data_IF_851789642657
#
_entry.id   IF_851789642657
#
_cell.length_a   1.000
_cell.length_b   1.000
_cell.length_c   1.000
_cell.angle_alpha   90.00
_cell.angle_beta   90.00
_cell.angle_gamma   90.00
#
_symmetry.space_group_name_H-M   'P 1'
#
loop_
_entity.id
_entity.type
_entity.pdbx_description
1 polymer ?
#
# COMPACT_ATOMS: atom_id res chain seq x y z
N UNK A 1 14.43 16.59 46.07
CA UNK A 1 13.70 16.94 44.79
C UNK A 1 12.73 15.98 44.51
N UNK A 2 11.84 15.48 44.49
CA UNK A 2 11.20 14.50 44.23
C UNK A 2 10.27 15.23 43.12
N UNK A 3 10.51 15.14 41.58
CA UNK A 3 9.40 15.48 40.73
C UNK A 3 8.28 14.67 40.18
N UNK A 4 7.01 15.28 40.94
CA UNK A 4 5.53 14.73 40.23
C UNK A 4 5.83 13.80 39.29
N UNK A 5 5.92 12.81 39.19
CA UNK A 5 5.34 12.29 37.77
C UNK A 5 3.96 11.85 37.42
N UNK A 6 3.13 12.64 36.62
CA UNK A 6 1.94 12.85 36.28
C UNK A 6 1.28 11.26 36.65
N UNK A 7 -0.11 10.80 37.39
CA UNK A 7 -0.57 9.60 37.26
C UNK A 7 -1.53 9.35 35.92
N UNK A 8 -0.99 10.12 34.78
CA UNK A 8 -2.44 10.20 33.52
C UNK A 8 -2.46 8.99 32.67
N UNK A 9 -0.65 8.36 33.12
CA UNK A 9 0.27 7.20 31.88
C UNK A 9 0.63 5.86 31.68
N UNK A 10 -0.29 5.83 32.92
CA UNK A 10 -0.17 4.03 33.46
C UNK A 10 -0.60 3.35 31.72
N UNK A 11 -0.01 2.93 31.18
CA UNK A 11 -0.78 1.88 30.40
C UNK A 11 -1.61 0.91 30.80
N UNK A 12 -2.94 0.55 30.36
CA UNK A 12 -3.97 -0.26 31.01
C UNK A 12 -3.18 -2.06 30.21
N UNK A 13 -2.90 -2.33 31.18
CA UNK A 13 -2.34 -4.10 31.03
C UNK A 13 -0.88 -4.35 31.40
N UNK A 14 -0.91 -4.22 32.97
CA UNK A 14 -0.18 -5.24 33.76
C UNK A 14 0.22 -4.49 34.87
N UNK A 15 -0.76 -4.86 35.81
CA UNK A 15 -0.38 -4.69 37.88
C UNK A 15 0.22 -5.75 37.95
N UNK A 16 1.59 -5.99 38.42
CA UNK A 16 2.04 -7.14 39.70
C UNK A 16 1.24 -7.31 40.89
N UNK A 17 0.29 -7.78 41.43
CA UNK A 17 -0.30 -8.08 42.21
C UNK A 17 -0.29 -10.00 42.81
N UNK A 18 0.92 -10.37 43.91
CA UNK A 18 0.55 -11.72 43.71
C UNK A 18 -0.63 -12.22 44.72
N UNK A 19 -1.44 -12.71 44.10
CA UNK A 19 -2.74 -13.56 45.09
C UNK A 19 -3.88 -13.70 44.44
N UNK A 20 -4.45 -13.25 43.57
CA UNK A 20 -5.76 -13.36 43.17
C UNK A 20 -5.81 -14.07 41.66
N UNK A 21 -6.43 -14.95 41.29
CA UNK A 21 -6.82 -16.14 40.54
C UNK A 21 -7.96 -15.50 39.51
N UNK A 22 -8.34 -14.45 39.63
CA UNK A 22 -9.35 -13.49 38.86
C UNK A 22 -8.99 -12.14 37.70
N UNK A 23 -8.28 -12.36 37.30
CA UNK A 23 -7.72 -10.95 36.29
C UNK A 23 -9.26 -10.30 35.51
N UNK A 24 -10.01 -9.34 36.74
CA UNK A 24 -10.93 -8.30 36.50
C UNK A 24 -10.39 -7.12 35.66
N UNK A 25 -10.37 -7.29 34.94
CA UNK A 25 -10.07 -5.69 34.18
C UNK A 25 -11.26 -4.96 34.30
N UNK A 26 -10.77 -4.14 35.70
CA UNK A 26 -11.36 -2.71 35.68
C UNK A 26 -10.90 -1.72 35.09
N UNK A 27 -11.11 -1.87 33.75
CA UNK A 27 -11.15 -0.41 33.24
C UNK A 27 -12.28 0.47 33.29
N UNK A 28 -12.46 1.19 33.61
CA UNK A 28 -13.12 2.89 34.37
C UNK A 28 -14.10 2.64 33.24
N UNK A 29 -15.22 2.55 32.64
CA UNK A 29 -15.64 3.93 32.05
C UNK A 29 -15.25 4.95 31.28
N UNK A 30 -14.59 5.78 31.71
CA UNK A 30 -13.68 6.96 31.40
C UNK A 30 -12.66 6.78 30.55
N UNK A 31 -11.86 5.70 31.27
CA UNK A 31 -10.44 5.71 30.46
C UNK A 31 -11.04 4.99 29.13
N UNK A 32 -12.15 4.14 29.01
CA UNK A 32 -12.88 2.93 28.19
C UNK A 32 -13.08 4.15 26.75
N UNK A 33 -13.85 5.23 27.29
CA UNK A 33 -14.77 6.27 26.46
C UNK A 33 -13.44 7.22 25.68
N UNK A 34 -12.22 7.22 26.44
CA UNK A 34 -11.18 8.05 26.46
C UNK A 34 -10.30 7.40 25.22
N UNK A 35 -9.81 6.03 25.48
CA UNK A 35 -9.18 5.56 24.71
C UNK A 35 -9.71 5.86 23.35
N UNK A 36 -11.27 5.32 23.07
CA UNK A 36 -11.52 4.79 22.07
C UNK A 36 -12.35 6.21 20.79
N UNK A 37 -12.34 7.27 22.06
CA UNK A 37 -11.88 8.49 21.08
C UNK A 37 -10.65 9.00 20.34
N UNK A 38 -9.45 8.80 21.02
CA UNK A 38 -8.40 8.78 20.46
C UNK A 38 -8.28 7.67 19.03
N UNK A 39 -8.83 6.73 19.48
CA UNK A 39 -8.64 5.76 18.01
C UNK A 39 -9.89 5.94 16.98
N UNK A 40 -10.40 6.57 17.73
CA UNK A 40 -11.60 7.14 15.96
C UNK A 40 -10.80 8.65 15.62
N UNK A 41 -9.88 9.51 16.69
CA UNK A 41 -8.86 10.44 15.85
C UNK A 41 -8.02 9.68 14.95
N UNK A 42 -7.73 8.72 15.29
CA UNK A 42 -6.43 8.44 14.31
C UNK A 42 -7.06 7.53 12.88
N UNK A 43 -8.33 6.69 13.16
CA UNK A 43 -8.89 6.06 12.11
C UNK A 43 -9.10 7.81 10.93
N UNK A 44 -9.64 8.77 11.79
CA UNK A 44 -9.74 9.96 10.79
C UNK A 44 -8.61 10.67 10.03
N UNK A 45 -7.47 10.48 10.99
CA UNK A 45 -6.19 10.77 10.20
C UNK A 45 -5.49 9.92 9.06
N UNK A 46 -5.92 8.44 9.40
CA UNK A 46 -5.40 7.63 8.52
C UNK A 46 -6.30 8.05 7.20
N UNK A 47 -7.74 7.76 7.32
CA UNK A 47 -8.65 8.23 6.36
C UNK A 47 -8.20 9.56 5.33
N UNK A 48 -7.84 10.98 5.81
CA UNK A 48 -7.38 11.79 5.50
C UNK A 48 -5.81 11.83 4.72
N UNK A 49 -5.31 10.76 5.63
CA UNK A 49 -3.95 10.41 4.88
C UNK A 49 -4.22 9.53 3.28
N UNK A 50 -5.11 8.98 3.75
CA UNK A 50 -5.53 8.22 2.15
C UNK A 50 -6.10 8.40 1.17
N UNK A 51 -6.73 9.32 1.72
CA UNK A 51 -7.83 10.05 0.31
C UNK A 51 -6.95 11.04 -0.66
N UNK A 52 -5.49 12.32 0.89
CA UNK A 52 -4.52 12.77 0.36
C UNK A 52 -3.38 11.98 -1.08
N UNK A 53 -3.11 10.98 -0.46
CA UNK A 53 -2.37 9.85 -0.99
C UNK A 53 -2.95 9.62 -2.44
N UNK A 54 -4.13 9.21 -2.54
CA UNK A 54 -4.73 8.63 -3.96
C UNK A 54 -5.28 9.84 -4.65
N UNK A 55 -5.61 11.33 -4.35
CA UNK A 55 -5.94 12.25 -4.93
C UNK A 55 -4.03 12.32 -5.80
N UNK A 56 -3.24 12.55 -5.38
CA UNK A 56 -2.19 12.97 -5.97
C UNK A 56 -1.20 11.78 -6.52
N UNK A 57 -1.69 10.40 -6.67
CA UNK A 57 -1.26 9.45 -7.31
C UNK A 57 -1.81 9.58 -8.52
N UNK A 58 -3.34 9.63 -8.57
CA UNK A 58 -4.30 9.92 -10.07
C UNK A 58 -3.73 11.30 -10.81
N UNK A 59 -3.61 12.26 -10.15
CA UNK A 59 -2.63 13.64 -10.61
C UNK A 59 -1.91 13.40 -11.40
N UNK A 60 -0.60 13.05 -10.92
CA UNK A 60 0.80 13.01 -10.50
C UNK A 60 1.33 13.26 -12.26
N UNK A 61 0.74 12.47 -12.74
CA UNK A 61 1.03 12.31 -14.30
C UNK A 61 1.05 13.07 -15.04
N UNK A 62 -0.18 13.64 -15.06
CA UNK A 62 -0.65 15.11 -15.81
C UNK A 62 -0.25 16.07 -15.57
N UNK A 63 0.01 16.49 -13.98
CA UNK A 63 0.71 17.42 -13.48
C UNK A 63 2.32 18.00 -13.56
N UNK A 64 2.97 16.66 -13.82
CA UNK A 64 4.42 16.27 -14.35
C UNK A 64 4.09 16.86 -15.63
N UNK A 65 3.95 16.16 -16.78
CA UNK A 65 3.73 16.44 -18.27
C UNK A 65 3.24 18.23 -18.00
N UNK A 66 2.41 18.88 -17.07
CA UNK A 66 2.49 20.52 -17.08
C UNK A 66 3.30 20.94 -16.69
N UNK A 67 4.29 20.49 -16.11
CA UNK A 67 5.50 21.40 -15.23
C UNK A 67 6.76 20.62 -15.80
N UNK A 68 7.05 19.86 -16.31
CA UNK A 68 8.17 19.72 -17.51
C UNK A 68 7.82 18.34 -18.43
N UNK A 69 7.14 18.99 -20.07
CA UNK A 69 7.09 18.28 -20.87
C UNK A 69 8.16 16.97 -21.16
N UNK A 70 9.52 17.47 -20.99
CA UNK A 70 10.48 16.67 -21.41
C UNK A 70 10.83 15.23 -19.79
N UNK A 71 9.32 15.51 -19.22
CA UNK A 71 9.73 14.71 -18.40
C UNK A 71 8.91 12.80 -18.85
N UNK A 72 9.66 12.02 -18.68
CA UNK A 72 9.35 10.67 -19.23
C UNK A 72 8.83 9.76 -18.19
N UNK A 73 8.38 8.75 -18.44
CA UNK A 73 7.70 7.74 -17.51
C UNK A 73 8.76 7.01 -16.26
N UNK A 74 9.75 6.93 -16.99
CA UNK A 74 11.07 6.64 -16.20
C UNK A 74 11.13 7.34 -14.71
N UNK A 75 11.18 8.81 -14.93
CA UNK A 75 11.46 9.74 -13.78
C UNK A 75 9.93 9.83 -12.97
N UNK A 76 8.78 9.71 -14.08
CA UNK A 76 7.58 9.38 -12.66
C UNK A 76 7.78 8.47 -11.58
N UNK A 77 8.11 6.67 -12.20
CA UNK A 77 8.49 5.92 -11.58
C UNK A 77 9.55 6.37 -10.46
N UNK A 78 10.36 7.13 -10.41
CA UNK A 78 11.35 7.65 -9.72
C UNK A 78 10.29 8.70 -8.76
N UNK A 79 9.79 9.20 -9.39
CA UNK A 79 8.57 9.90 -7.94
C UNK A 79 7.87 8.96 -7.25
N UNK A 80 7.43 8.34 -7.54
CA UNK A 80 6.44 7.51 -7.19
C UNK A 80 7.03 6.50 -6.02
N UNK A 81 8.97 6.35 -6.21
CA UNK A 81 9.48 5.63 -5.41
C UNK A 81 10.07 6.09 -4.34
N UNK A 82 10.10 7.70 -4.48
CA UNK A 82 10.87 8.74 -3.50
C UNK A 82 9.85 8.61 -2.29
N UNK A 83 8.75 8.77 -2.30
CA UNK A 83 7.55 8.62 -1.07
C UNK A 83 7.99 7.24 -0.89
N UNK A 84 7.63 6.50 -1.22
CA UNK A 84 7.92 4.92 -0.49
C UNK A 84 9.24 4.48 0.06
N UNK A 85 10.50 5.27 -0.54
CA UNK A 85 11.94 5.67 0.31
C UNK A 85 11.34 6.33 1.30
N UNK A 86 11.32 7.53 1.53
CA UNK A 86 10.63 8.40 2.13
C UNK A 86 10.04 7.63 3.76
N UNK A 87 8.69 7.35 3.46
CA UNK A 87 8.28 6.13 4.27
C UNK A 87 9.15 5.09 5.00
N UNK A 88 9.61 4.36 3.72
CA UNK A 88 10.40 3.23 4.24
C UNK A 88 11.72 3.81 4.99
N UNK A 89 12.42 4.72 5.50
CA UNK A 89 13.05 5.18 6.30
C UNK A 89 12.20 5.44 7.58
N UNK A 90 11.23 6.48 7.35
CA UNK A 90 10.67 7.32 8.25
C UNK A 90 10.25 6.42 9.60
N UNK A 91 9.15 4.72 8.58
CA UNK A 91 8.58 4.08 9.61
C UNK A 91 9.46 3.37 10.69
N UNK A 92 10.65 3.27 10.86
CA UNK A 92 11.15 2.47 11.94
C UNK A 92 11.30 3.85 12.64
N UNK A 93 12.38 4.53 12.40
CA UNK A 93 12.39 6.07 13.37
C UNK A 93 11.11 6.52 14.11
N UNK A 94 9.87 6.48 13.20
CA UNK A 94 8.67 7.12 13.85
C UNK A 94 8.35 6.12 15.02
N UNK A 95 8.34 4.94 14.92
CA UNK A 95 7.89 3.74 15.37
C UNK A 95 8.76 3.56 16.76
N UNK A 96 10.70 3.93 16.53
CA UNK A 96 11.35 4.08 17.75
C UNK A 96 10.86 4.66 19.19
N UNK A 97 10.83 6.45 17.97
CA UNK A 97 10.27 7.14 19.01
C UNK A 97 8.87 7.06 19.68
N UNK A 98 8.05 6.88 19.12
CA UNK A 98 6.78 6.47 19.66
C UNK A 98 6.66 5.17 20.82
N UNK A 99 7.83 4.57 20.75
CA UNK A 99 8.12 3.57 22.02
C UNK A 99 8.93 4.73 23.15
N UNK A 100 9.23 5.29 23.19
CA UNK A 100 9.84 6.02 24.55
C UNK A 100 9.47 7.23 24.69
N UNK A 101 8.82 8.02 23.76
CA UNK A 101 8.22 9.16 24.02
C UNK A 101 6.53 9.31 24.41
N UNK A 102 6.21 10.15 24.46
CA UNK A 102 4.52 10.08 24.06
C UNK A 102 3.89 10.22 22.85
N UNK A 103 3.43 9.53 22.55
CA UNK A 103 3.14 8.73 20.71
C UNK A 103 2.20 10.31 19.97
N UNK A 104 2.10 10.89 20.89
CA UNK A 104 1.37 12.12 19.98
C UNK A 104 2.52 13.12 19.83
N UNK A 105 3.96 12.96 20.38
CA UNK A 105 5.06 14.05 19.68
C UNK A 105 5.49 13.62 18.52
N UNK A 106 5.33 12.46 17.83
CA UNK A 106 6.03 11.56 16.65
C UNK A 106 4.38 12.04 15.63
N UNK A 107 3.41 11.91 16.26
CA UNK A 107 2.21 12.23 15.23
C UNK A 107 1.49 13.17 14.89
N UNK A 108 2.22 14.55 15.60
CA UNK A 108 2.07 15.63 15.04
C UNK A 108 3.64 16.24 14.32
N UNK A 109 4.34 15.73 14.43
CA UNK A 109 5.51 16.21 13.86
C UNK A 109 5.56 15.79 12.29
N UNK A 110 4.99 14.46 12.15
CA UNK A 110 4.09 14.08 11.09
C UNK A 110 3.45 14.59 10.14
N UNK A 111 2.47 14.91 10.93
CA UNK A 111 1.15 15.58 9.71
C UNK A 111 1.86 17.10 9.81
N UNK A 112 2.84 17.70 10.55
CA UNK A 112 3.82 19.14 10.11
C UNK A 112 4.39 18.86 8.88
N UNK A 113 4.97 17.55 9.14
CA UNK A 113 6.06 17.53 7.62
C UNK A 113 5.00 17.12 6.62
N UNK A 114 3.82 16.26 6.98
CA UNK A 114 2.79 16.30 5.71
C UNK A 114 1.96 17.24 5.09
N UNK A 115 1.77 18.23 5.54
CA UNK A 115 1.31 19.81 5.87
C UNK A 115 2.68 20.53 4.40
N UNK A 116 3.90 20.62 4.97
CA UNK A 116 5.05 21.52 4.73
C UNK A 116 5.45 20.41 3.45
N UNK A 117 5.19 19.48 2.92
CA UNK A 117 5.50 18.49 1.82
C UNK A 117 3.74 19.05 1.03
N UNK A 118 3.37 19.09 1.08
CA UNK A 118 1.75 19.41 0.05
C UNK A 118 2.05 20.75 -0.40
N UNK A 119 2.32 21.70 0.67
CA UNK A 119 2.39 23.22 0.42
C UNK A 119 3.39 22.95 -0.57
N UNK A 120 4.40 22.31 -0.19
CA UNK A 120 5.79 22.55 -1.54
C UNK A 120 5.10 22.12 -2.60
N UNK A 121 4.42 20.79 -2.90
CA UNK A 121 3.87 20.45 -3.58
C UNK A 121 3.11 20.91 -4.28
N UNK A 122 2.38 22.07 -4.03
CA UNK A 122 0.67 23.03 -4.95
C UNK A 122 1.93 23.99 -5.37
N UNK A 123 3.32 24.18 -4.78
CA UNK A 123 3.90 25.73 -5.22
C UNK A 123 4.98 25.36 -6.09
N UNK A 124 5.15 23.97 -6.75
CA UNK A 124 5.92 23.44 -7.78
C UNK A 124 6.04 24.63 -9.25
N UNK A 125 5.17 25.45 -8.84
CA UNK A 125 5.23 26.14 -10.31
C UNK A 125 6.15 27.29 -10.08
N UNK A 126 6.72 27.54 -8.63
CA UNK A 126 7.20 29.24 -8.14
C UNK A 126 8.57 28.83 -9.23
N UNK A 127 9.33 27.97 -8.34
CA UNK A 127 10.62 28.03 -8.82
C UNK A 127 10.86 28.02 -10.35
N UNK A 128 11.55 28.54 -11.06
CA UNK A 128 11.73 29.11 -12.21
C UNK A 128 12.74 27.92 -13.15
N UNK A 129 13.39 27.19 -12.51
CA UNK A 129 13.60 25.65 -13.24
C UNK A 129 14.17 24.63 -12.14
N UNK A 130 13.79 23.48 -12.61
CA UNK A 130 14.02 22.10 -12.26
C UNK A 130 12.96 21.42 -11.59
N UNK A 131 11.82 22.09 -11.92
CA UNK A 131 10.38 21.55 -11.28
C UNK A 131 10.38 20.44 -11.04
N UNK A 132 10.91 19.64 -11.64
CA UNK A 132 10.45 17.73 -11.96
C UNK A 132 10.83 17.38 -10.56
N UNK A 133 12.20 17.96 -9.87
CA UNK A 133 13.39 17.49 -8.99
C UNK A 133 12.62 18.26 -7.56
N UNK A 134 12.03 18.86 -7.81
CA UNK A 134 11.52 19.78 -6.75
C UNK A 134 10.06 18.91 -6.43
N UNK A 135 9.16 18.44 -7.50
CA UNK A 135 8.25 16.63 -6.93
C UNK A 135 8.73 16.13 -6.54
N UNK A 136 10.29 15.31 -6.91
CA UNK A 136 10.74 14.08 -6.29
C UNK A 136 10.70 14.33 -4.85
N UNK A 137 11.32 15.50 -4.60
CA UNK A 137 11.43 15.93 -2.74
C UNK A 137 10.45 16.23 -2.38
N UNK A 138 9.17 16.94 -2.58
CA UNK A 138 8.21 17.12 -2.54
C UNK A 138 7.21 15.59 -1.57
N UNK A 139 7.29 15.13 -2.47
CA UNK A 139 6.97 13.32 -2.76
C UNK A 139 7.58 12.68 -1.35
N UNK A 140 9.16 12.87 -1.41
CA UNK A 140 9.56 12.07 -0.71
C UNK A 140 9.64 12.45 1.09
N UNK A 141 9.69 13.98 1.01
CA UNK A 141 9.13 14.53 2.16
C UNK A 141 7.74 13.92 2.71
N UNK A 142 6.80 14.12 1.72
CA UNK A 142 5.29 13.30 1.99
C UNK A 142 5.84 11.51 2.51
N UNK A 143 6.46 10.83 1.95
CA UNK A 143 6.80 9.62 2.14
C UNK A 143 7.78 9.80 3.55
N UNK A 144 7.87 11.12 3.90
CA UNK A 144 8.67 10.62 5.18
C UNK A 144 7.43 11.00 6.71
N UNK A 145 6.67 12.31 6.34
CA UNK A 145 5.06 11.85 7.01
C UNK A 145 4.53 11.06 7.12
N UNK A 146 4.46 10.10 6.21
CA UNK A 146 3.36 9.10 5.89
C UNK A 146 4.04 7.88 6.84
N UNK A 147 5.14 7.90 7.71
CA UNK A 147 5.87 6.76 8.51
C UNK A 147 5.20 6.94 10.05
N UNK A 148 3.44 8.09 9.75
CA UNK A 148 2.54 7.70 10.91
C UNK A 148 2.18 6.51 11.17
N UNK A 149 2.06 5.88 9.93
CA UNK A 149 1.32 4.84 9.91
C UNK A 149 1.84 4.00 10.27
N UNK A 150 2.88 3.57 10.95
CA UNK A 150 3.47 2.86 11.85
C UNK A 150 2.95 3.17 13.14
N UNK A 151 3.10 4.05 13.72
CA UNK A 151 2.65 5.09 15.02
C UNK A 151 1.12 4.72 15.60
N UNK A 152 0.18 4.75 14.33
CA UNK A 152 -1.18 4.55 14.81
C UNK A 152 -1.13 3.25 14.48
N UNK A 153 -0.25 2.10 13.68
CA UNK A 153 -0.74 0.83 13.89
C UNK A 153 -0.50 0.11 15.43
N UNK A 154 0.83 0.76 15.58
CA UNK A 154 1.38 0.48 17.34
C UNK A 154 0.54 1.11 18.37
N UNK A 155 0.25 2.09 17.92
CA UNK A 155 -0.98 2.86 19.44
C UNK A 155 -2.25 1.96 19.36
N UNK A 156 -2.62 1.77 18.04
CA UNK A 156 -4.05 1.06 18.29
C UNK A 156 -3.83 -0.95 18.63
N UNK A 157 -2.72 -1.22 18.50
CA UNK A 157 -2.12 -2.57 18.92
C UNK A 157 -2.22 -2.48 20.18
N UNK A 158 -1.75 -1.60 20.89
CA UNK A 158 -1.34 -1.48 22.50
C UNK A 158 -2.89 -0.33 23.04
N UNK A 159 -3.82 0.20 22.43
CA UNK A 159 -5.05 0.50 22.90
C UNK A 159 -6.06 -0.19 22.96
N UNK A 160 -5.92 -1.31 22.45
CA UNK A 160 -6.94 -2.37 22.28
C UNK A 160 -6.62 -3.91 22.53
N UNK A 161 -7.72 -4.52 23.34
CA UNK A 161 -7.78 -5.83 23.39
C UNK A 161 -7.25 -6.79 22.52
N UNK A 162 -7.21 -7.88 22.91
CA UNK A 162 -6.58 -9.25 21.84
C UNK A 162 -8.03 -9.36 20.94
N UNK A 163 -9.60 -9.11 21.99
CA UNK A 163 -10.38 -9.61 21.22
C UNK A 163 -11.12 -8.64 20.18
N UNK A 164 -10.59 -7.15 20.65
CA UNK A 164 -10.80 -5.97 19.88
C UNK A 164 -9.88 -5.66 18.47
N UNK A 165 -9.04 -6.26 18.50
CA UNK A 165 -7.65 -5.99 18.28
C UNK A 165 -8.22 -5.91 16.42
N UNK A 166 -8.12 -7.42 16.03
CA UNK A 166 -8.68 -7.80 14.79
C UNK A 166 -9.69 -6.44 14.29
N UNK A 167 -11.10 -6.05 14.42
CA UNK A 167 -12.04 -5.21 14.46
C UNK A 167 -11.31 -3.73 14.55
N UNK A 168 -10.45 -3.24 15.40
CA UNK A 168 -9.52 -2.33 15.22
C UNK A 168 -8.61 -1.86 13.92
N UNK A 169 -8.33 -3.26 14.12
CA UNK A 169 -7.13 -2.60 12.97
C UNK A 169 -7.59 -3.07 11.02
N UNK A 170 -9.03 -4.29 11.23
CA UNK A 170 -9.74 -3.85 10.20
C UNK A 170 -10.06 -2.30 9.81
N UNK A 171 -10.88 -1.63 10.93
CA UNK A 171 -11.28 -0.50 10.41
C UNK A 171 -10.08 0.83 10.03
N UNK A 172 -8.67 0.89 10.61
CA UNK A 172 -7.57 1.23 10.56
C UNK A 172 -7.01 0.99 8.57
N UNK A 173 -7.73 -0.13 8.47
CA UNK A 173 -6.98 -0.62 7.23
C UNK A 173 -8.38 -0.12 5.82
N UNK A 174 -9.58 -0.24 6.57
CA UNK A 174 -10.89 0.16 5.82
C UNK A 174 -11.00 1.71 5.92
N UNK A 175 -10.42 2.18 6.85
CA UNK A 175 -10.18 4.07 6.30
C UNK A 175 -8.97 4.31 5.23
N UNK A 176 -8.04 2.61 5.03
CA UNK A 176 -6.93 3.48 3.91
C UNK A 176 -7.93 2.79 2.61
N UNK A 177 -8.58 1.64 2.70
CA UNK A 177 -8.74 1.01 1.15
C UNK A 177 -10.58 1.10 1.23
N UNK A 178 -11.18 1.32 2.15
CA UNK A 178 -13.12 1.27 2.20
C UNK A 178 -13.15 -0.05 0.97
N UNK A 179 -13.50 -1.20 2.10
CA UNK A 179 -13.88 -2.51 1.50
C UNK A 179 -13.97 -3.43 3.07
N UNK A 180 -15.04 -3.87 2.90
CA UNK A 180 -16.08 -4.90 3.62
C UNK A 180 -15.23 -5.77 4.92
N UNK A 181 -15.99 -5.87 5.84
CA UNK A 181 -16.48 -6.82 6.80
C UNK A 181 -15.27 -8.34 7.11
N UNK A 182 -14.17 -8.74 8.23
CA UNK A 182 -14.32 -10.00 8.81
C UNK A 182 -15.10 -10.30 10.14
N UNK A 183 -15.57 -10.86 10.32
CA UNK A 183 -16.68 -11.66 11.39
C UNK A 183 -14.92 -12.53 12.35
N UNK A 184 -15.51 -13.17 13.31
CA UNK A 184 -14.73 -13.83 13.91
C UNK A 184 -14.14 -15.24 13.75
N UNK A 185 -13.08 -15.48 12.46
CA UNK A 185 -13.00 -16.50 11.75
C UNK A 185 -11.55 -16.39 11.91
N UNK A 186 -10.39 -17.40 12.69
CA UNK A 186 -9.24 -17.39 12.75
C UNK A 186 -8.78 -16.99 11.79
N UNK A 187 -7.81 -15.89 12.09
CA UNK A 187 -6.98 -14.81 11.33
C UNK A 187 -5.87 -15.45 10.61
N UNK A 188 -5.30 -16.87 11.03
CA UNK A 188 -4.12 -17.46 10.37
C UNK A 188 -4.61 -18.49 8.99
N UNK A 189 -6.10 -18.69 8.87
CA UNK A 189 -6.94 -19.48 8.12
C UNK A 189 -7.56 -18.58 7.02
N UNK A 190 -7.86 -17.04 7.32
CA UNK A 190 -7.87 -16.50 6.87
C UNK A 190 -7.07 -15.33 5.83
N UNK A 191 -5.53 -15.15 6.27
CA UNK A 191 -4.50 -14.92 5.78
C UNK A 191 -4.28 -16.07 4.57
N UNK A 192 -4.10 -17.43 5.39
CA UNK A 192 -3.99 -18.52 4.10
C UNK A 192 -5.47 -18.65 2.71
N UNK A 193 -6.43 -18.48 3.49
CA UNK A 193 -7.59 -18.16 2.39
C UNK A 193 -6.96 -17.35 1.20
N UNK A 194 -6.78 -16.24 2.08
CA UNK A 194 -6.25 -15.07 1.30
C UNK A 194 -5.81 -14.85 -0.38
N UNK A 195 -4.04 -15.73 0.60
CA UNK A 195 -3.18 -15.89 -0.42
C UNK A 195 -3.54 -17.18 -1.06
N UNK A 196 -4.60 -17.90 -0.68
CA UNK A 196 -4.67 -19.41 -1.94
C UNK A 196 -5.84 -18.41 -3.26
N UNK A 197 -6.78 -17.11 -2.61
CA UNK A 197 -7.16 -16.49 -3.19
C UNK A 197 -6.45 -15.68 -4.81
N UNK A 198 -5.58 -15.01 -3.93
CA UNK A 198 -4.45 -14.04 -4.96
C UNK A 198 -3.87 -15.22 -5.75
N UNK A 199 -3.71 -16.13 -5.07
CA UNK A 199 -2.77 -17.39 -6.52
C UNK A 199 -3.29 -17.73 -7.11
N UNK A 200 -4.47 -17.93 -6.96
CA UNK A 200 -5.42 -18.90 -7.91
C UNK A 200 -5.61 -17.11 -9.15
N UNK A 201 -6.09 -16.22 -8.96
CA UNK A 201 -6.01 -14.47 -9.89
C UNK A 201 -4.04 -14.69 -10.80
N UNK A 202 -3.54 -14.35 -9.94
CA UNK A 202 -2.27 -14.98 -11.11
C UNK A 202 -2.07 -15.78 -11.59
N UNK A 203 -2.73 -17.40 -11.64
CA UNK A 203 -2.94 -18.84 -12.14
C UNK A 203 -3.51 -18.61 -13.40
N UNK A 204 -4.82 -17.98 -12.82
CA UNK A 204 -5.93 -17.49 -13.89
C UNK A 204 -5.09 -16.35 -15.08
N UNK A 205 -4.34 -15.53 -14.32
CA UNK A 205 -3.70 -14.20 -15.37
C UNK A 205 -2.53 -15.19 -16.43
N UNK A 206 -1.83 -16.21 -16.19
CA UNK A 206 -0.90 -16.50 -17.02
C UNK A 206 -2.09 -17.56 -18.27
N UNK A 207 -0.83 -16.71 -19.47
CA UNK A 207 -1.77 -17.03 -21.04
C UNK A 207 -1.39 -18.12 -21.23
N UNK A 208 -2.43 -19.12 -21.00
CA UNK A 208 -2.28 -20.60 -21.18
C UNK A 208 -2.90 -21.29 -22.46
N UNK A 209 -3.15 -20.07 -23.02
CA UNK A 209 -4.06 -19.79 -24.75
C UNK A 209 -3.05 -20.51 -25.52
N UNK A 210 -3.23 -20.78 -26.97
CA UNK A 210 -2.46 -21.19 -28.09
C UNK A 210 -2.91 -20.45 -29.40
N UNK A 211 -3.61 -19.10 -29.26
CA UNK A 211 -3.73 -18.26 -30.57
C UNK A 211 -2.78 -17.40 -29.88
N UNK A 212 -2.17 -16.60 -30.47
CA UNK A 212 -1.19 -15.72 -30.84
C UNK A 212 -1.09 -14.37 -31.44
N UNK A 213 -0.81 -13.40 -30.81
CA UNK A 213 -1.30 -12.11 -31.19
C UNK A 213 -0.87 -11.90 -32.58
N UNK A 214 -1.69 -11.20 -33.15
CA UNK A 214 -1.69 -10.37 -34.80
C UNK A 214 -0.40 -9.86 -35.13
N UNK A 215 0.55 -10.47 -35.84
CA UNK A 215 2.02 -9.55 -36.39
C UNK A 215 1.29 -8.79 -37.52
N UNK A 216 2.21 -6.81 -36.91
CA UNK A 216 2.03 -6.24 -37.31
C UNK A 216 3.42 -5.94 -38.02
N UNK A 217 3.71 -5.75 -39.29
CA UNK A 217 4.72 -5.28 -40.15
C UNK A 217 4.82 -3.78 -39.88
N UNK A 218 5.60 -3.32 -40.02
CA UNK A 218 5.53 -1.37 -39.68
C UNK A 218 5.76 -0.84 -41.06
N UNK A 219 5.18 -0.56 -41.76
CA UNK A 219 5.01 -0.01 -43.24
C UNK A 219 5.21 0.97 -42.93
N UNK A 220 6.38 1.47 -43.47
CA UNK A 220 7.55 2.90 -43.86
C UNK A 220 6.29 3.68 -44.44
N UNK A 221 5.88 4.88 -43.56
CA UNK A 221 4.85 6.14 -44.03
C UNK A 221 5.64 6.75 -45.58
N UNK A 222 5.08 6.59 -46.53
CA UNK A 222 5.28 7.36 -47.75
C UNK A 222 4.91 8.84 -47.26
N UNK A 223 5.22 9.75 -47.44
CA UNK A 223 4.93 11.73 -47.14
C UNK A 223 4.30 11.86 -48.07
N UNK A 224 2.42 11.54 -47.96
CA UNK A 224 1.36 12.44 -48.39
C UNK A 224 1.03 13.39 -47.75
N UNK A 225 1.76 15.14 -48.01
CA UNK A 225 0.82 15.84 -47.18
C UNK A 225 -0.07 16.68 -48.08
N UNK A 226 -1.51 16.28 -46.78
CA UNK A 226 -2.63 16.99 -47.06
C UNK A 226 -2.56 18.92 -47.34
N UNK A 227 -3.25 19.33 -48.15
CA UNK A 227 -3.15 20.57 -48.48
C UNK A 227 -4.61 21.01 -47.46
N UNK A 228 -4.54 21.50 -46.02
CA UNK A 228 -5.59 22.30 -45.98
C UNK A 228 -6.34 23.50 -46.14
N UNK A 229 -7.25 23.56 -46.19
CA UNK A 229 -8.20 24.76 -46.57
C UNK A 229 -9.07 25.06 -45.41
N UNK A 230 -9.11 26.43 -45.33
CA UNK A 230 -9.37 27.07 -44.53
C UNK A 230 -10.88 26.69 -43.46
N UNK A 231 -11.82 25.97 -44.22
CA UNK A 231 -13.08 25.57 -43.77
C UNK A 231 -12.80 24.16 -42.82
N UNK A 232 -11.83 23.65 -42.59
CA UNK A 232 -11.78 22.44 -41.70
C UNK A 232 -11.58 22.72 -40.34
N UNK A 233 -11.04 24.21 -39.96
CA UNK A 233 -10.19 24.99 -38.78
C UNK A 233 -11.87 24.90 -37.91
N UNK A 234 -12.78 25.30 -38.32
CA UNK A 234 -14.12 25.63 -37.61
C UNK A 234 -14.74 24.25 -36.71
N UNK A 235 -14.61 23.28 -37.53
CA UNK A 235 -15.58 22.25 -37.53
C UNK A 235 -14.44 21.61 -36.34
N UNK A 236 -13.21 21.63 -36.31
CA UNK A 236 -12.49 21.18 -34.96
C UNK A 236 -12.45 21.69 -33.40
N UNK A 237 -13.44 22.88 -33.66
CA UNK A 237 -13.73 23.28 -32.23
C UNK A 237 -14.55 23.05 -31.82
N UNK A 238 -15.62 22.59 -32.38
CA UNK A 238 -16.98 21.96 -31.45
C UNK A 238 -16.77 20.35 -31.54
N UNK A 239 -15.96 19.85 -31.84
CA UNK A 239 -15.83 18.32 -31.44
C UNK A 239 -14.96 18.38 -30.54
N UNK A 240 -15.47 18.07 -29.23
CA UNK A 240 -14.66 17.18 -28.11
C UNK A 240 -13.52 16.15 -28.53
N UNK A 241 -12.74 15.89 -27.96
CA UNK A 241 -12.00 14.60 -29.09
C UNK A 241 -12.16 13.91 -28.75
N UNK A 242 -13.60 12.99 -29.63
CA UNK A 242 -14.22 11.90 -30.06
C UNK A 242 -12.59 11.29 -31.01
N UNK A 243 -11.63 10.56 -30.33
CA UNK A 243 -10.38 9.92 -31.26
C UNK A 243 -10.94 9.52 -32.58
N UNK A 244 -10.31 9.98 -33.31
CA UNK A 244 -10.54 9.45 -35.15
C UNK A 244 -10.13 8.25 -34.71
N UNK A 245 -10.68 7.38 -35.01
CA UNK A 245 -9.50 5.77 -35.29
C UNK A 245 -9.29 5.59 -36.09
N UNK A 246 -7.97 6.32 -36.42
CA UNK A 246 -6.87 5.93 -37.61
C UNK A 246 -5.92 4.90 -36.32
N UNK A 247 -6.36 3.62 -36.53
CA UNK A 247 -6.04 2.54 -36.24
C UNK A 247 -4.68 2.33 -35.42
N UNK A 248 -4.54 2.71 -34.16
CA UNK A 248 -3.41 2.83 -33.49
C UNK A 248 -2.71 1.31 -33.84
N UNK A 249 -1.54 1.22 -34.49
CA UNK A 249 -0.79 0.03 -34.33
C UNK A 249 -1.11 -0.97 -33.46
N UNK A 250 -1.63 -1.84 -34.12
CA UNK A 250 -2.08 -3.19 -33.00
C UNK A 250 -1.14 -4.27 -33.41
N UNK A 251 -0.16 -4.41 -33.12
CA UNK A 251 0.90 -5.53 -33.01
C UNK A 251 2.19 -5.40 -32.04
N UNK A 252 3.18 -6.47 -32.07
CA UNK A 252 4.12 -6.21 -31.30
C UNK A 252 5.00 -5.27 -31.98
N UNK A 253 5.59 -4.65 -30.71
CA UNK A 253 7.04 -3.85 -30.87
C UNK A 253 8.01 -4.58 -31.58
N UNK A 254 9.28 -4.22 -32.03
CA UNK A 254 10.41 -4.71 -32.55
C UNK A 254 10.96 -5.05 -30.91
N UNK A 255 10.84 -4.11 -30.39
CA UNK A 255 11.74 -3.67 -28.71
C UNK A 255 11.26 -5.21 -27.91
N UNK A 256 9.88 -6.00 -27.93
CA UNK A 256 9.51 -6.51 -27.28
C UNK A 256 9.27 -8.41 -28.01
N UNK A 257 10.54 -8.91 -27.94
CA UNK A 257 10.41 -9.93 -29.19
C UNK A 257 9.37 -11.09 -28.68
N UNK A 258 9.38 -11.43 -27.46
CA UNK A 258 8.25 -12.35 -25.97
C UNK A 258 6.88 -12.34 -26.86
N UNK A 259 6.82 -10.96 -27.42
CA UNK A 259 5.38 -10.66 -27.70
C UNK A 259 4.78 -11.82 -29.19
N UNK A 260 5.39 -12.29 -29.79
CA UNK A 260 5.40 -13.31 -30.90
C UNK A 260 5.26 -14.74 -30.47
N UNK A 261 5.77 -15.01 -29.29
CA UNK A 261 5.45 -16.67 -28.73
C UNK A 261 4.56 -16.61 -27.68
N UNK A 262 4.39 -14.69 -26.92
CA UNK A 262 3.12 -15.45 -26.12
C UNK A 262 1.86 -15.06 -26.41
N UNK A 263 1.22 -15.99 -26.26
CA UNK A 263 -0.57 -16.34 -26.30
C UNK A 263 -1.65 -14.74 -25.81
N UNK A 264 -2.48 -14.17 -26.43
CA UNK A 264 -3.23 -13.53 -25.88
C UNK A 264 -4.01 -13.76 -24.91
N UNK A 265 -4.17 -12.59 -23.55
CA UNK A 265 -5.14 -12.97 -22.60
C UNK A 265 -6.20 -12.66 -22.80
N UNK A 266 -7.07 -13.10 -22.86
CA UNK A 266 -8.44 -12.92 -22.91
C UNK A 266 -9.32 -12.24 -21.85
N UNK A 267 -10.06 -10.97 -21.97
CA UNK A 267 -10.84 -9.86 -21.27
C UNK A 267 -11.39 -10.68 -20.27
N UNK A 268 -11.91 -11.85 -20.32
CA UNK A 268 -12.56 -12.43 -19.20
C UNK A 268 -11.93 -12.92 -18.32
N UNK A 269 -11.06 -13.88 -18.73
CA UNK A 269 -9.68 -14.24 -17.91
C UNK A 269 -9.02 -13.04 -17.16
N UNK A 270 -8.44 -12.23 -17.76
CA UNK A 270 -8.37 -10.70 -17.27
C UNK A 270 -8.94 -10.35 -16.09
N UNK A 271 -10.29 -9.85 -16.66
CA UNK A 271 -11.49 -9.53 -15.37
C UNK A 271 -11.43 -10.38 -14.30
N UNK A 272 -11.44 -11.65 -14.50
CA UNK A 272 -11.81 -12.87 -13.63
C UNK A 272 -10.67 -12.90 -12.64
N UNK A 273 -9.40 -12.76 -13.12
CA UNK A 273 -8.33 -12.33 -12.29
C UNK A 273 -8.16 -11.51 -10.88
N UNK A 274 -8.64 -10.08 -12.10
CA UNK A 274 -8.34 -9.13 -11.39
C UNK A 274 -9.53 -9.06 -10.27
N UNK A 275 -10.67 -9.58 -9.94
CA UNK A 275 -11.37 -9.43 -9.22
C UNK A 275 -11.21 -10.29 -7.86
N UNK A 276 -10.41 -11.65 -8.11
CA UNK A 276 -9.72 -12.41 -7.70
C UNK A 276 -8.79 -11.66 -6.65
N UNK A 277 -7.55 -11.07 -7.42
CA UNK A 277 -6.79 -10.61 -6.55
C UNK A 277 -7.03 -9.53 -5.68
N UNK A 278 -7.80 -8.62 -6.63
CA UNK A 278 -8.74 -7.39 -5.85
C UNK A 278 -9.43 -7.87 -4.42
N UNK A 279 -9.57 -8.88 -4.28
CA UNK A 279 -10.74 -9.71 -3.07
C UNK A 279 -9.63 -10.33 -2.04
N UNK A 280 -8.54 -10.89 -2.97
CA UNK A 280 -7.68 -11.74 -1.97
C UNK A 280 -6.75 -10.49 -1.35
N UNK A 281 -5.92 -9.55 -1.65
CA UNK A 281 -5.12 -8.78 -1.30
C UNK A 281 -5.11 -7.79 -0.17
N UNK A 282 -6.38 -7.24 0.12
CA UNK A 282 -6.80 -6.41 1.19
C UNK A 282 -6.41 -7.68 2.25
N UNK A 283 -7.12 -8.82 1.82
CA UNK A 283 -7.51 -9.83 3.22
C UNK A 283 -6.16 -10.46 3.71
N UNK A 284 -5.12 -10.65 2.49
CA UNK A 284 -3.68 -11.05 3.60
C UNK A 284 -3.00 -9.62 3.90
N UNK A 285 -3.54 -8.47 3.40
CA UNK A 285 -2.63 -7.75 3.99
C UNK A 285 -3.07 -6.88 5.46
N UNK A 286 -4.77 -6.77 5.55
CA UNK A 286 -4.84 -6.61 6.68
C UNK A 286 -4.56 -7.95 8.10
N UNK A 287 -4.84 -9.26 7.56
CA UNK A 287 -4.71 -10.46 8.39
C UNK A 287 -3.16 -10.30 9.01
N UNK A 288 -1.69 -10.27 8.08
CA UNK A 288 -0.86 -9.62 8.73
C UNK A 288 -0.58 -8.57 9.59
N UNK A 289 -1.10 -7.46 9.16
CA UNK A 289 -0.82 -6.37 10.50
C UNK A 289 -2.04 -7.06 11.77
N UNK A 290 -2.53 -7.90 11.54
CA UNK A 290 -3.45 -8.05 13.12
C UNK A 290 -2.96 -9.28 13.69
N UNK A 291 -2.26 -10.44 12.89
CA UNK A 291 -1.60 -11.71 13.68
C UNK A 291 -0.19 -10.92 13.83
N UNK A 292 0.66 -10.17 13.31
CA UNK A 292 1.71 -9.48 13.88
C UNK A 292 1.78 -8.99 15.01
N UNK A 293 0.57 -8.11 15.05
CA UNK A 293 0.35 -7.26 16.16
C UNK A 293 -0.06 -8.46 17.71
N UNK A 294 -0.57 -9.18 17.15
CA UNK A 294 -1.27 -10.47 18.36
C UNK A 294 -0.10 -11.18 18.85
N UNK A 295 0.75 -11.55 18.02
CA UNK A 295 2.44 -12.46 18.14
C UNK A 295 3.30 -11.71 19.03
N UNK A 296 3.31 -10.28 18.68
CA UNK A 296 4.51 -9.21 19.25
C UNK A 296 3.91 -9.57 21.04
N UNK A 297 2.86 -9.11 21.13
CA UNK A 297 2.11 -9.18 22.80
C UNK A 297 2.51 -7.18 23.06
N UNK A 298 2.69 -7.16 24.55
CA UNK A 298 2.96 -5.72 24.35
C UNK A 298 4.22 -4.94 24.81
N UNK A 299 5.17 -6.07 23.96
CA UNK A 299 6.89 -5.88 24.06
C UNK A 299 6.79 -4.56 22.51
N UNK A 300 7.81 -3.77 22.91
CA UNK A 300 7.70 -2.04 22.20
C UNK A 300 7.58 -2.58 20.65
N UNK A 301 6.55 -2.06 20.72
CA UNK A 301 5.06 -2.28 19.33
C UNK A 301 5.23 -1.64 18.01
N UNK A 302 5.52 -0.42 18.57
CA UNK A 302 6.43 0.99 17.29
C UNK A 302 7.14 0.35 16.61
N UNK A 303 8.40 -0.09 17.13
CA UNK A 303 9.80 -0.13 16.34
C UNK A 303 9.47 -1.48 15.39
N UNK A 304 9.17 -2.57 16.00
CA UNK A 304 7.95 -3.90 14.93
C UNK A 304 7.16 -3.43 14.05
N UNK A 305 6.26 -2.91 14.29
CA UNK A 305 5.13 -2.14 13.38
C UNK A 305 5.86 -1.67 12.46
N UNK A 306 6.77 -0.08 12.84
CA UNK A 306 7.62 0.14 12.16
C UNK A 306 8.38 -0.28 10.85
N UNK A 307 8.99 -1.32 11.08
CA UNK A 307 9.71 -2.43 10.81
C UNK A 307 8.93 -3.04 9.29
N UNK A 308 7.64 -3.61 9.99
CA UNK A 308 6.50 -4.01 8.76
C UNK A 308 6.56 -2.98 7.86
N UNK A 309 5.91 -1.80 8.16
CA UNK A 309 5.79 -1.07 7.55
C UNK A 309 7.03 -0.36 6.41
N UNK A 310 7.85 -0.35 6.78
CA UNK A 310 9.76 -0.24 6.00
C UNK A 310 9.40 -1.36 4.66
N UNK A 311 9.02 -2.76 5.25
CA UNK A 311 9.07 -3.94 4.40
C UNK A 311 8.35 -3.75 3.28
N UNK A 312 7.05 -3.09 3.59
CA UNK A 312 5.78 -3.34 2.59
C UNK A 312 6.18 -1.90 1.76
N UNK A 313 7.15 -1.32 2.00
CA UNK A 313 7.73 0.06 1.49
C UNK A 313 8.99 0.24 0.67
N UNK A 314 9.59 -1.01 1.04
CA UNK A 314 10.92 -1.43 0.13
C UNK A 314 9.89 -2.78 -0.98
N UNK A 315 9.42 -3.12 -0.55
CA UNK A 315 8.20 -4.03 -1.86
C UNK A 315 7.42 -3.57 -2.81
N UNK A 316 7.35 -1.91 -2.40
CA UNK A 316 6.80 -1.33 -3.24
C UNK A 316 7.73 -1.06 -4.09
N UNK A 317 8.78 -0.57 -3.97
CA UNK A 317 9.92 0.01 -5.21
C UNK A 317 10.74 -1.10 -6.11
N UNK A 318 11.22 -2.38 -4.85
CA UNK A 318 11.67 -3.02 -5.69
C UNK A 318 10.82 -4.29 -6.55
N UNK A 319 9.72 -4.13 -5.65
CA UNK A 319 8.57 -5.03 -6.74
C UNK A 319 8.16 -4.60 -8.34
N UNK A 320 7.95 -3.15 -8.52
CA UNK A 320 8.03 -3.13 -9.80
C UNK A 320 9.21 -3.12 -10.74
N UNK A 321 10.34 -2.63 -9.81
CA UNK A 321 11.63 -2.35 -10.45
C UNK A 321 12.04 -4.07 -11.43
N UNK A 322 11.42 -5.08 -10.13
CA UNK A 322 11.94 -6.75 -10.45
C UNK A 322 11.43 -6.90 -11.71
N UNK A 323 10.03 -6.62 -11.47
CA UNK A 323 8.92 -7.52 -11.99
C UNK A 323 8.98 -6.73 -13.35
N UNK A 324 9.23 -5.22 -13.84
CA UNK A 324 9.07 -4.52 -14.78
C UNK A 324 10.93 -5.16 -15.95
N UNK A 325 11.72 -5.35 -15.22
CA UNK A 325 12.91 -5.66 -16.20
C UNK A 325 12.38 -7.45 -16.48
N UNK A 326 11.91 -8.52 -15.54
CA UNK A 326 11.50 -9.42 -16.38
C UNK A 326 10.50 -9.62 -17.20
N UNK A 327 9.56 -8.44 -17.07
CA UNK A 327 8.46 -8.79 -17.93
C UNK A 327 9.34 -8.34 -19.34
N UNK A 328 10.36 -6.66 -19.55
CA UNK A 328 10.54 -6.72 -20.45
C UNK A 328 11.23 -7.04 -21.59
N UNK A 329 12.29 -8.04 -20.18
CA UNK A 329 13.55 -8.60 -21.40
C UNK A 329 12.79 -10.72 -21.61
N UNK A 330 11.97 -11.10 -20.80
CA UNK A 330 10.99 -12.42 -20.58
C UNK A 330 9.79 -12.58 -21.53
N UNK A 331 9.31 -11.47 -21.04
CA UNK A 331 7.66 -11.35 -21.36
C UNK A 331 7.09 -11.58 -20.17
N UNK A 332 5.61 -11.79 -19.99
CA UNK A 332 4.59 -11.92 -19.50
C UNK A 332 4.35 -13.23 -18.58
N UNK A 333 4.75 -14.16 -19.58
CA UNK A 333 4.54 -15.65 -18.98
C UNK A 333 6.05 -15.85 -17.61
N UNK A 334 6.42 -15.27 -17.97
CA UNK A 334 7.91 -15.04 -16.80
C UNK A 334 7.50 -14.59 -15.67
N UNK A 335 7.46 -13.31 -16.22
CA UNK A 335 6.75 -12.60 -15.25
C UNK A 335 5.80 -12.50 -13.95
N UNK A 336 4.53 -13.59 -14.66
CA UNK A 336 3.69 -14.10 -13.92
C UNK A 336 3.60 -15.33 -13.10
N UNK A 337 4.76 -16.27 -13.62
CA UNK A 337 5.13 -17.37 -13.21
C UNK A 337 5.70 -17.39 -12.07
N UNK A 338 6.74 -16.28 -12.33
CA UNK A 338 7.60 -15.73 -10.87
C UNK A 338 6.59 -15.36 -9.62
N UNK A 339 5.62 -14.51 -9.83
CA UNK A 339 4.58 -13.83 -8.79
C UNK A 339 3.99 -15.19 -8.44
N UNK A 340 3.43 -16.60 -9.32
CA UNK A 340 2.65 -17.24 -8.74
C UNK A 340 3.79 -18.15 -8.08
N UNK A 341 4.85 -18.08 -8.34
CA UNK A 341 6.33 -19.17 -7.40
C UNK A 341 6.36 -18.68 -6.67
N UNK A 342 6.65 -17.11 -6.31
CA UNK A 342 6.20 -16.63 -4.60
C UNK A 342 5.56 -16.47 -3.73
N UNK A 343 4.14 -16.66 -4.54
CA UNK A 343 2.92 -16.94 -3.46
C UNK A 343 3.11 -18.20 -2.81
N UNK A 344 3.35 -18.96 -3.77
CA UNK A 344 3.40 -20.99 -3.36
C UNK A 344 4.73 -20.91 -2.32
N UNK A 345 5.89 -20.10 -2.73
CA UNK A 345 6.34 -20.79 -1.68
C UNK A 345 5.92 -19.74 -0.13
N UNK A 346 5.26 -18.42 -0.27
CA UNK A 346 4.73 -17.54 1.17
C UNK A 346 3.72 -18.65 1.87
N UNK A 347 3.22 -19.25 0.78
CA UNK A 347 1.94 -20.53 1.31
C UNK A 347 2.40 -21.79 2.17
N UNK A 348 3.51 -22.26 1.36
CA UNK A 348 4.53 -23.12 2.03
C UNK A 348 5.21 -22.71 2.98
N UNK A 349 6.07 -21.60 3.11
CA UNK A 349 6.52 -21.23 4.82
C UNK A 349 5.24 -21.00 5.65
N UNK A 350 4.39 -20.33 5.62
CA UNK A 350 3.56 -20.22 6.56
C UNK A 350 2.66 -21.62 6.77
N UNK A 351 2.29 -22.43 5.76
CA UNK A 351 1.97 -23.88 6.29
C UNK A 351 3.10 -24.17 7.26
N UNK A 352 4.18 -24.21 7.00
CA UNK A 352 5.67 -24.69 7.89
C UNK A 352 5.44 -24.16 9.19
N UNK A 353 5.06 -23.05 9.03
CA UNK A 353 5.57 -22.26 10.63
C UNK A 353 3.94 -21.98 11.22
N UNK A 354 2.95 -22.39 10.55
CA UNK A 354 1.40 -22.58 10.99
C UNK A 354 0.97 -23.25 12.39
N UNK A 355 2.19 -23.40 12.73
CA UNK A 355 2.01 -24.45 14.17
C UNK A 355 2.74 -23.49 15.37
N UNK A 356 3.64 -22.25 14.73
CA UNK A 356 4.33 -21.69 15.29
C UNK A 356 3.32 -20.22 15.59
N UNK A 357 2.58 -20.20 14.77
CA UNK A 357 2.11 -18.93 14.59
C UNK A 357 0.78 -18.68 15.69
N UNK A 358 0.63 -18.97 16.93
CA UNK A 358 -0.19 -18.79 17.71
C UNK A 358 0.26 -17.64 18.79
N UNK A 359 -1.38 -16.87 18.38
CA UNK A 359 -1.07 -15.53 19.30
C UNK A 359 -0.77 -15.53 21.00
N UNK A 360 0.02 -14.90 21.70
CA UNK A 360 1.24 -14.57 22.88
C UNK A 360 0.24 -15.02 23.75
N UNK A 361 -1.03 -14.57 23.89
CA UNK A 361 -2.21 -15.03 24.79
C UNK A 361 -2.81 -17.02 25.04
N UNK A 362 -2.83 -17.08 23.65
CA UNK A 362 -3.21 -18.85 23.51
C UNK A 362 -2.16 -19.41 23.99
N UNK A 363 -0.58 -19.16 23.88
CA UNK A 363 0.58 -19.87 23.93
C UNK A 363 0.86 -19.62 25.73
N UNK A 364 -0.05 -18.56 26.77
CA UNK A 364 0.08 -18.70 27.62
C UNK A 364 -1.14 -19.08 28.37
N UNK A 365 -2.24 -20.08 27.97
CA UNK A 365 -3.74 -20.51 28.31
C UNK A 365 -4.48 -19.72 28.63
N UNK A 366 -4.38 -18.52 28.14
CA UNK A 366 -5.34 -16.94 28.66
C UNK A 366 -6.32 -17.03 27.81
N UNK A 367 -6.81 -17.61 26.53
CA UNK A 367 -8.08 -17.36 25.63
C UNK A 367 -7.84 -18.86 24.83
N UNK A 368 -9.09 -19.38 24.55
CA UNK A 368 -9.60 -21.06 23.95
C UNK A 368 -9.81 -20.57 22.37
N UNK A 369 -9.23 -21.00 21.38
CA UNK A 369 -9.43 -20.96 20.06
C UNK A 369 -10.80 -20.77 19.45
#
# INVERSE_FOLDING_TARGET
MAGLRNESEQEPLLGDTPGSREWDILETEEHYKSRWRSIRILYLTMFLSSVGFSIVMMSIWPYLQKIDPTADTSFLGWVIASYSLGQMVASPIFGLWSNYRPRKEPLIVSILISVAANCLYAYLHIPASHNKYYMLVARGLLGIGAGNVAVVRSYTAGATSLQERTSSMANISMCQALGFILGPIGERAILLGGLIVVWVGFFILLPWGNQFPKIQWEDLHNNSIPNTTFGEIIIGLWKSPMEDDNERPTGCSIEQAWCLYTPVIHLAQFLTSVVLIGLGYPVCNLMSYTLYSKILGPKPQGVYMGWLTASGSGARILGPMFISQVYAHWGPRWAFSLVCGIIVLTITLLGVVYKRLIALSVRYGRIQE
#
